data_IF_908206973789
#
_entry.id   IF_908206973789
#
_cell.length_a   1.000
_cell.length_b   1.000
_cell.length_c   1.000
_cell.angle_alpha   90.00
_cell.angle_beta   90.00
_cell.angle_gamma   90.00
#
_symmetry.space_group_name_H-M   'P 1'
#
loop_
_entity.id
_entity.type
_entity.pdbx_description
1 polymer ?
#
# COMPACT_ATOMS: atom_id res chain seq x y z
N UNK A 1 14.76 -1.29 20.73
CA UNK A 1 14.68 -2.29 20.35
C UNK A 1 12.95 -2.47 19.50
N UNK A 2 12.87 -2.20 17.93
CA UNK A 2 11.42 -2.28 17.18
C UNK A 2 11.06 -4.61 17.88
N UNK A 3 9.59 -4.95 17.96
CA UNK A 3 9.45 -5.81 17.92
C UNK A 3 9.25 -6.63 16.57
N UNK A 4 9.02 -5.89 15.11
CA UNK A 4 9.45 -5.98 14.08
C UNK A 4 9.41 -5.21 12.81
N UNK A 5 10.04 -5.07 11.89
CA UNK A 5 9.94 -4.33 10.82
C UNK A 5 8.95 -4.60 9.87
N UNK A 6 8.39 -3.53 9.38
CA UNK A 6 7.99 -3.16 7.97
C UNK A 6 8.06 -2.09 6.98
N UNK A 7 8.43 -3.18 5.75
CA UNK A 7 8.78 -2.00 4.46
C UNK A 7 7.46 -1.80 3.44
N UNK A 8 6.51 -0.77 3.18
CA UNK A 8 5.88 -0.61 2.72
C UNK A 8 6.37 -0.83 0.72
N UNK A 9 5.64 -1.19 -0.04
CA UNK A 9 6.22 -0.85 -1.86
C UNK A 9 7.13 0.27 -1.65
N UNK A 10 8.03 0.50 -2.21
CA UNK A 10 9.38 1.43 -2.59
C UNK A 10 9.33 1.30 -4.16
N UNK A 11 9.09 3.10 -4.55
CA UNK A 11 9.13 3.30 -5.38
C UNK A 11 10.14 4.93 -5.01
N UNK A 12 10.18 5.48 -6.45
CA UNK A 12 10.86 6.62 -6.51
C UNK A 12 9.58 7.57 -6.25
N UNK A 13 10.44 8.31 -5.13
CA UNK A 13 10.21 9.25 -4.23
C UNK A 13 11.13 10.18 -3.12
N UNK A 14 11.35 10.97 -3.19
CA UNK A 14 11.75 11.94 -2.36
C UNK A 14 13.10 12.04 -2.84
N UNK A 15 13.84 11.39 -4.22
CA UNK A 15 14.76 11.65 -5.18
C UNK A 15 16.10 12.72 -4.36
N UNK A 16 15.67 13.44 -3.91
CA UNK A 16 16.57 14.50 -3.95
C UNK A 16 17.19 14.20 -2.45
N UNK A 17 16.44 13.52 -1.18
CA UNK A 17 16.77 12.99 -0.03
C UNK A 17 17.08 11.49 -0.13
N UNK A 18 16.73 10.61 -0.57
CA UNK A 18 16.88 9.14 -0.52
C UNK A 18 17.36 8.23 -1.44
N UNK A 19 18.41 9.16 -2.89
CA UNK A 19 18.51 8.70 -4.38
C UNK A 19 18.22 8.48 -5.33
N UNK A 20 19.09 8.65 -6.48
CA UNK A 20 18.20 8.80 -7.52
C UNK A 20 17.95 7.44 -8.01
N UNK A 21 17.57 6.21 -7.74
CA UNK A 21 17.47 4.91 -8.16
C UNK A 21 16.47 4.14 -7.11
N UNK A 22 15.81 3.21 -7.25
CA UNK A 22 14.96 2.63 -6.12
C UNK A 22 15.50 1.88 -5.30
N UNK A 23 16.99 1.43 -5.70
CA UNK A 23 18.14 0.96 -4.92
C UNK A 23 18.56 1.33 -3.89
N UNK A 24 18.91 2.76 -4.54
CA UNK A 24 19.47 4.01 -3.46
C UNK A 24 18.52 4.08 -2.29
N UNK A 25 17.30 3.97 -2.40
CA UNK A 25 15.61 4.16 -1.76
C UNK A 25 15.96 3.45 -0.93
N UNK A 26 15.79 1.62 -1.41
CA UNK A 26 15.73 0.82 -0.59
C UNK A 26 16.60 0.74 0.35
N UNK A 27 17.85 0.61 -0.23
CA UNK A 27 19.26 0.72 0.86
C UNK A 27 18.65 1.47 2.24
N UNK A 28 18.61 3.07 2.12
CA UNK A 28 18.34 3.70 3.07
C UNK A 28 17.32 3.38 3.70
N UNK A 29 16.15 2.69 3.01
CA UNK A 29 14.76 1.92 4.18
C UNK A 29 14.68 0.82 4.93
N UNK A 30 16.23 0.30 4.05
CA UNK A 30 16.76 -0.72 5.09
C UNK A 30 17.29 -0.56 6.16
N UNK A 31 17.70 0.75 5.91
CA UNK A 31 18.12 1.32 7.83
C UNK A 31 17.37 0.93 8.88
N UNK A 32 16.13 0.66 8.80
CA UNK A 32 15.17 0.10 9.75
C UNK A 32 15.45 -1.23 10.35
N UNK A 33 15.97 -2.04 9.80
CA UNK A 33 16.26 -3.51 9.82
C UNK A 33 17.29 -3.28 11.27
N UNK A 34 17.19 -4.36 11.90
CA UNK A 34 17.54 -4.63 13.70
C UNK A 34 18.06 -5.95 13.44
N UNK A 35 19.51 -6.46 13.87
CA UNK A 35 19.62 -7.84 14.09
C UNK A 35 18.69 -8.95 14.80
N UNK A 36 18.61 -10.24 14.59
CA UNK A 36 17.68 -10.98 15.28
C UNK A 36 16.05 -10.30 15.45
N UNK A 37 15.39 -9.07 14.39
CA UNK A 37 14.38 -8.86 14.79
C UNK A 37 13.73 -9.23 13.12
N UNK A 38 12.22 -9.84 13.38
CA UNK A 38 11.80 -10.07 11.93
C UNK A 38 11.06 -8.92 11.04
N UNK A 39 11.44 -9.18 9.90
CA UNK A 39 11.22 -7.86 8.99
C UNK A 39 10.13 -9.04 7.26
N UNK A 40 9.77 -7.71 7.34
CA UNK A 40 8.74 -8.14 6.30
C UNK A 40 8.50 -6.95 5.40
N UNK A 41 8.82 -7.29 4.26
CA UNK A 41 8.13 -6.29 2.97
C UNK A 41 6.97 -6.80 2.18
N UNK A 42 6.29 -5.63 2.25
CA UNK A 42 5.49 -5.63 0.56
C UNK A 42 5.66 -6.19 -0.48
N UNK A 43 5.23 -6.69 -1.92
CA UNK A 43 5.83 -7.09 -2.72
C UNK A 43 6.72 -6.00 -3.27
N UNK A 44 7.70 -5.97 -3.70
CA UNK A 44 8.83 -4.98 -4.57
C UNK A 44 9.20 -5.68 -6.03
N UNK A 45 9.76 -5.22 -6.54
CA UNK A 45 10.37 -5.53 -8.12
C UNK A 45 11.53 -6.46 -7.69
N UNK A 46 12.32 -7.15 -8.80
CA UNK A 46 13.29 -8.40 -8.27
C UNK A 46 14.58 -7.35 -7.59
N UNK A 47 14.97 -6.11 -8.37
CA UNK A 47 16.10 -5.39 -7.72
C UNK A 47 15.86 -5.06 -6.11
N UNK A 48 14.89 -4.51 -5.89
CA UNK A 48 14.33 -4.25 -4.86
C UNK A 48 14.69 -4.81 -3.70
N UNK A 49 13.95 -6.17 -4.03
CA UNK A 49 13.98 -7.14 -2.86
C UNK A 49 15.57 -8.04 -2.91
N UNK A 50 16.06 -7.76 -3.90
CA UNK A 50 17.63 -7.85 -3.82
C UNK A 50 18.73 -7.54 -3.16
N UNK A 51 18.11 -6.25 -3.06
CA UNK A 51 18.76 -5.10 -2.61
C UNK A 51 18.27 -5.04 -0.64
N UNK A 52 17.08 -5.09 -0.25
CA UNK A 52 16.61 -5.73 0.91
C UNK A 52 17.04 -6.59 1.64
N UNK A 53 17.00 -7.77 0.78
CA UNK A 53 17.67 -9.28 1.19
C UNK A 53 19.05 -9.46 1.80
N UNK A 54 19.75 -8.52 1.19
CA UNK A 54 21.47 -8.28 1.15
C UNK A 54 21.32 -7.54 2.38
N UNK A 55 20.78 -6.43 2.72
CA UNK A 55 20.85 -5.78 3.65
C UNK A 55 20.07 -6.48 5.15
N UNK A 56 19.08 -7.18 4.81
CA UNK A 56 18.53 -7.84 6.07
C UNK A 56 19.61 -9.26 6.39
N UNK A 57 20.00 -9.95 5.56
CA UNK A 57 21.08 -10.96 5.96
C UNK A 57 22.69 -10.23 6.38
N UNK A 58 23.29 -8.69 6.26
CA UNK A 58 24.47 -7.91 6.37
C UNK A 58 23.80 -7.51 7.96
N UNK A 59 22.44 -7.55 8.38
CA UNK A 59 22.17 -6.81 9.81
C UNK A 59 22.03 -8.34 10.40
N UNK A 60 22.01 -9.34 9.86
CA UNK A 60 21.81 -10.22 10.92
C UNK A 60 20.47 -10.80 10.96
N UNK A 61 19.44 -10.29 10.29
CA UNK A 61 18.01 -10.78 10.45
C UNK A 61 17.31 -11.18 8.82
N UNK A 62 16.59 -11.47 8.95
CA UNK A 62 15.87 -11.66 7.06
C UNK A 62 14.17 -11.40 6.67
N UNK A 63 14.43 -10.75 5.62
CA UNK A 63 13.08 -10.53 5.43
C UNK A 63 12.12 -10.95 4.32
N UNK A 64 10.86 -11.56 5.26
CA UNK A 64 10.26 -11.74 3.97
C UNK A 64 9.54 -11.30 3.21
N UNK A 65 9.10 -11.58 1.77
CA UNK A 65 8.46 -10.50 0.98
C UNK A 65 7.35 -10.93 0.63
N UNK A 66 6.35 -10.51 1.05
CA UNK A 66 4.72 -10.94 0.29
C UNK A 66 4.56 -11.28 -1.11
N UNK A 67 4.26 -11.73 -1.73
CA UNK A 67 3.54 -12.52 -2.69
C UNK A 67 5.18 -13.34 -3.02
N UNK A 68 6.24 -13.62 -2.50
CA UNK A 68 7.21 -14.61 -2.74
C UNK A 68 7.23 -15.67 -1.79
N UNK A 69 7.75 -15.08 -0.27
CA UNK A 69 8.16 -15.77 0.33
C UNK A 69 6.65 -15.95 1.61
N UNK A 70 5.77 -14.67 1.16
CA UNK A 70 4.15 -15.34 1.69
C UNK A 70 2.83 -15.30 0.59
N UNK A 71 2.54 -16.52 0.63
CA UNK A 71 1.64 -16.42 -0.10
C UNK A 71 0.40 -15.17 0.21
N UNK A 72 0.07 -14.84 -0.83
CA UNK A 72 -0.69 -13.79 -1.73
C UNK A 72 -1.84 -13.44 -2.61
N UNK A 73 -2.91 -13.69 -2.50
CA UNK A 73 -3.94 -13.05 -3.75
C UNK A 73 -5.09 -12.75 -3.15
N UNK A 74 -5.40 -11.83 -4.21
CA UNK A 74 -6.44 -10.58 -4.26
C UNK A 74 -7.85 -11.04 -5.10
N UNK A 75 -8.60 -10.82 -4.52
CA UNK A 75 -9.99 -10.90 -5.28
C UNK A 75 -10.94 -9.68 -5.07
N UNK A 76 -11.07 -8.98 -6.39
CA UNK A 76 -12.04 -8.02 -6.36
C UNK A 76 -13.73 -8.65 -6.74
N UNK A 77 -14.37 -8.24 -6.55
CA UNK A 77 -16.23 -8.79 -6.71
C UNK A 77 -16.78 -7.86 -6.15
N UNK A 78 -18.33 -7.76 -7.17
CA UNK A 78 -19.40 -7.40 -6.19
C UNK A 78 -19.89 -7.95 -5.18
N UNK A 79 -20.26 -7.32 -4.33
CA UNK A 79 -20.91 -7.79 -2.85
C UNK A 79 -22.99 -7.94 -3.07
N UNK A 80 -23.55 -8.28 -1.94
CA UNK A 80 -24.61 -8.45 -2.79
C UNK A 80 -25.39 -7.26 -1.73
N UNK A 81 -25.11 -6.34 -1.55
CA UNK A 81 -25.15 -4.99 -1.16
C UNK A 81 -25.16 -4.25 -2.17
N UNK A 82 -24.18 -4.80 -4.11
CA UNK A 82 -24.17 -3.90 -4.16
C UNK A 82 -23.12 -3.38 -4.75
N UNK A 83 -21.87 -3.54 -3.62
CA UNK A 83 -20.74 -2.83 -3.33
C UNK A 83 -19.87 -3.44 -4.12
N UNK A 84 -18.18 -2.80 -4.20
CA UNK A 84 -17.31 -3.61 -4.53
C UNK A 84 -16.72 -3.86 -3.68
N UNK A 85 -16.20 -4.75 -3.16
CA UNK A 85 -15.59 -5.26 -1.81
C UNK A 85 -14.25 -6.08 -2.47
N UNK A 86 -13.07 -5.69 -1.86
CA UNK A 86 -11.70 -6.45 -2.19
C UNK A 86 -11.59 -7.29 -0.87
N UNK A 87 -11.13 -8.90 -1.04
CA UNK A 87 -11.18 -9.37 -0.53
C UNK A 87 -9.64 -9.99 -0.73
N UNK A 88 -8.52 -10.74 0.44
CA UNK A 88 -7.53 -11.24 0.47
C UNK A 88 -7.24 -12.02 0.76
N UNK A 89 -6.57 -12.92 0.65
CA UNK A 89 -6.17 -14.37 0.90
C UNK A 89 -4.39 -14.57 1.24
N UNK A 90 -3.65 -14.75 2.85
CA UNK A 90 -2.88 -14.78 3.09
C UNK A 90 -2.63 -16.14 3.66
N UNK A 91 -1.60 -16.69 3.42
CA UNK A 91 -1.42 -17.68 3.64
C UNK A 91 0.19 -17.99 4.28
N UNK A 92 0.95 -18.07 5.01
CA UNK A 92 2.24 -18.46 6.15
C UNK A 92 1.82 -20.14 6.50
N UNK A 93 3.08 -20.39 7.17
CA UNK A 93 3.81 -21.31 7.02
C UNK A 93 2.84 -21.93 7.76
N UNK A 94 2.08 -21.65 8.92
CA UNK A 94 1.31 -22.00 10.53
C UNK A 94 0.08 -21.53 10.42
N UNK A 95 -0.61 -20.67 9.26
CA UNK A 95 -1.91 -19.97 9.56
C UNK A 95 -1.96 -19.55 8.18
N UNK A 96 -3.97 -19.71 7.40
CA UNK A 96 -4.47 -19.39 6.83
C UNK A 96 -5.33 -18.08 7.09
N UNK A 97 -5.22 -17.10 6.42
CA UNK A 97 -6.04 -15.65 6.47
C UNK A 97 -6.98 -15.74 5.35
N UNK A 98 -8.05 -16.54 5.28
CA UNK A 98 -9.06 -16.18 4.12
C UNK A 98 -9.61 -15.82 3.82
N UNK A 99 -9.87 -14.83 2.80
CA UNK A 99 -11.45 -14.17 2.47
C UNK A 99 -11.68 -13.07 3.30
N UNK A 100 -10.18 -12.23 3.88
CA UNK A 100 -9.93 -11.19 4.61
C UNK A 100 -10.81 -9.73 3.99
N UNK A 101 -11.61 -9.34 4.43
CA UNK A 101 -12.52 -8.11 3.95
C UNK A 101 -11.17 -6.91 4.14
N UNK A 102 -11.48 -6.10 2.55
CA UNK A 102 -10.03 -5.11 2.31
C UNK A 102 -11.22 -3.83 2.30
N UNK A 103 -11.40 -3.01 3.30
CA UNK A 103 -12.55 -1.86 3.07
C UNK A 103 -11.97 -0.92 2.43
N UNK A 104 -10.71 -0.61 2.14
CA UNK A 104 -10.34 0.38 1.50
C UNK A 104 -9.74 0.38 -0.05
N UNK A 105 -10.22 1.07 -0.60
CA UNK A 105 -10.20 0.81 -2.34
C UNK A 105 -8.57 1.27 -2.55
N UNK A 106 -8.77 0.44 -3.79
CA UNK A 106 -7.26 0.11 -4.19
C UNK A 106 -6.35 -0.99 -3.99
N UNK A 107 -5.83 -1.38 -5.16
CA UNK A 107 -4.63 -2.61 -5.27
C UNK A 107 -3.64 -2.66 -4.15
N UNK A 108 -3.05 -1.42 -4.41
CA UNK A 108 -2.02 -0.81 -2.93
C UNK A 108 -2.28 -1.03 -1.69
N UNK A 109 -3.82 -1.10 -1.51
CA UNK A 109 -4.69 -1.17 -0.15
C UNK A 109 -4.76 -2.72 0.57
N UNK A 110 -4.89 -3.85 -1.11
CA UNK A 110 -4.91 -5.07 -0.76
C UNK A 110 -3.62 -5.45 -0.48
N UNK A 111 -2.08 -5.06 -0.91
CA UNK A 111 -1.00 -5.26 -0.54
C UNK A 111 -0.99 -4.79 1.20
N UNK A 112 -0.64 -3.66 1.60
CA UNK A 112 -1.02 -3.49 2.82
C UNK A 112 -1.72 -3.61 3.85
N UNK A 113 -2.85 -4.65 3.57
CA UNK A 113 -3.43 -5.37 4.26
C UNK A 113 -2.82 -7.08 4.73
N UNK A 114 -2.18 -7.28 3.71
CA UNK A 114 -1.33 -8.38 3.48
C UNK A 114 -0.35 -7.99 4.43
N UNK A 115 0.39 -7.40 4.49
CA UNK A 115 2.05 -6.62 5.16
C UNK A 115 1.01 -6.50 6.48
N UNK A 116 -0.09 -6.14 7.18
CA UNK A 116 -0.67 -6.08 8.32
C UNK A 116 -1.07 -7.25 9.01
N UNK A 117 -1.55 -8.45 8.15
CA UNK A 117 -2.22 -9.45 8.58
C UNK A 117 -0.70 -10.00 8.78
N UNK A 118 0.26 -10.08 8.03
CA UNK A 118 1.79 -11.05 8.55
C UNK A 118 2.26 -10.73 9.32
N UNK A 119 2.23 -9.16 9.43
CA UNK A 119 2.52 -8.39 10.91
C UNK A 119 1.95 -8.99 12.37
N UNK A 120 0.97 -9.21 12.02
CA UNK A 120 -0.09 -9.63 13.17
C UNK A 120 0.41 -11.30 13.18
N UNK A 121 0.77 -11.78 11.82
CA UNK A 121 1.38 -13.35 12.45
C UNK A 121 2.43 -13.59 13.10
N UNK A 122 3.12 -12.94 12.82
CA UNK A 122 4.58 -12.48 13.38
C UNK A 122 4.67 -12.26 15.35
N UNK A 123 4.00 -11.23 15.13
CA UNK A 123 3.10 -11.12 16.83
C UNK A 123 3.14 -12.14 17.63
N UNK A 124 2.05 -13.03 16.68
CA UNK A 124 1.61 -14.47 17.70
C UNK A 124 2.82 -14.81 17.60
N UNK A 125 3.49 -15.25 16.84
CA UNK A 125 4.98 -16.08 17.31
C UNK A 125 5.68 -15.66 18.71
N UNK A 126 5.86 -14.16 18.61
CA UNK A 126 6.14 -13.52 20.09
C UNK A 126 5.22 -13.99 20.90
N UNK A 127 4.18 -14.20 20.80
CA UNK A 127 3.10 -14.64 22.07
C UNK A 127 2.26 -13.94 22.29
N UNK A 128 2.01 -12.93 21.85
CA UNK A 128 0.24 -12.13 21.52
C UNK A 128 -0.39 -12.54 21.54
N UNK A 129 -1.48 -12.63 21.55
CA UNK A 129 -2.91 -13.13 21.45
C UNK A 129 -3.93 -12.33 20.67
N UNK A 130 -4.12 -13.04 19.32
CA UNK A 130 -5.39 -12.39 18.58
C UNK A 130 -6.22 -13.24 17.82
N UNK A 131 -7.45 -12.93 18.29
CA UNK A 131 -8.48 -13.73 17.77
C UNK A 131 -8.72 -13.57 16.15
N UNK A 132 -9.23 -14.47 15.57
CA UNK A 132 -9.19 -14.43 13.87
C UNK A 132 -9.90 -13.28 13.51
N UNK A 133 -11.64 -14.21 14.38
CA UNK A 133 -12.79 -12.96 13.84
C UNK A 133 -12.63 -11.73 13.99
N UNK A 134 -11.76 -11.37 15.11
CA UNK A 134 -11.60 -9.57 16.05
C UNK A 134 -10.49 -9.02 14.66
N UNK A 135 -9.92 -9.83 14.30
CA UNK A 135 -9.09 -9.83 13.26
C UNK A 135 -9.77 -9.03 12.24
N UNK A 136 -10.63 -9.55 11.46
CA UNK A 136 -11.14 -9.79 10.39
C UNK A 136 -12.21 -8.41 10.47
N UNK A 137 -13.07 -8.61 11.65
CA UNK A 137 -13.77 -7.43 12.07
C UNK A 137 -12.92 -5.77 11.96
N UNK A 138 -12.04 -5.89 12.70
CA UNK A 138 -11.17 -4.77 13.04
C UNK A 138 -10.50 -3.78 11.49
N UNK A 139 -10.38 -4.88 10.54
CA UNK A 139 -9.58 -4.71 9.12
C UNK A 139 -11.13 -4.40 8.44
N UNK A 140 -12.13 -4.67 8.27
CA UNK A 140 -13.17 -4.85 7.89
C UNK A 140 -14.00 -2.97 7.98
N UNK A 141 -13.73 -2.84 9.17
CA UNK A 141 -13.75 -1.19 9.66
C UNK A 141 -12.82 -0.45 9.62
N UNK A 142 -11.89 -0.51 9.32
CA UNK A 142 -10.45 0.56 9.37
C UNK A 142 -10.56 1.44 8.12
N UNK A 143 -10.35 2.53 8.41
CA UNK A 143 -10.83 3.29 7.70
C UNK A 143 -9.32 4.31 7.44
N UNK A 144 -9.06 5.12 6.47
CA UNK A 144 -7.78 6.37 6.18
C UNK A 144 -8.26 7.51 5.89
N UNK A 145 -8.28 8.73 6.55
CA UNK A 145 -8.50 9.60 5.58
C UNK A 145 -7.70 9.79 4.65
N UNK A 146 -7.72 10.57 3.57
CA UNK A 146 -7.50 11.10 2.52
C UNK A 146 -6.69 9.93 1.77
N UNK A 147 -7.25 8.67 1.82
CA UNK A 147 -6.73 7.57 0.88
C UNK A 147 -8.38 7.21 0.54
N UNK A 148 -8.45 7.52 -0.87
CA UNK A 148 -10.00 7.22 -1.66
C UNK A 148 -10.84 7.93 -1.01
N UNK A 149 -10.88 8.89 -0.24
CA UNK A 149 -12.18 9.07 0.99
C UNK A 149 -13.01 10.07 0.25
N UNK A 150 -14.40 9.56 0.45
CA UNK A 150 -15.24 10.29 -0.75
C UNK A 150 -16.11 11.11 0.30
N UNK A 151 -15.00 12.53 0.85
CA UNK A 151 -15.92 13.31 2.32
C UNK A 151 -17.53 14.01 1.39
N UNK A 152 -18.02 13.72 0.03
CA UNK A 152 -19.09 14.96 -0.07
C UNK A 152 -19.71 13.62 -1.64
N UNK A 153 -21.26 13.53 -1.48
CA UNK A 153 -21.63 12.68 -2.66
C UNK A 153 -22.26 13.28 -3.56
N UNK A 154 -23.00 14.41 -3.49
CA UNK A 154 -23.56 15.61 -4.69
C UNK A 154 -22.89 16.44 -4.46
N UNK A 155 -22.00 17.58 -5.32
CA UNK A 155 -21.50 16.03 -6.48
C UNK A 155 -20.16 15.54 -5.66
N UNK A 156 -20.02 14.42 -6.28
CA UNK A 156 -18.98 13.25 -5.45
C UNK A 156 -17.97 14.05 -5.00
N UNK A 157 -17.19 14.03 -4.50
CA UNK A 157 -15.58 14.33 -3.86
C UNK A 157 -14.99 14.03 -3.19
N UNK A 158 -13.99 13.32 -4.00
CA UNK A 158 -12.65 12.55 -3.16
C UNK A 158 -11.62 12.99 -2.90
N UNK A 159 -10.86 12.95 -1.87
CA UNK A 159 -9.89 13.22 -1.24
C UNK A 159 -8.83 12.11 -1.33
N UNK A 160 -7.27 12.46 -1.80
CA UNK A 160 -6.39 10.87 -1.73
C UNK A 160 -4.92 12.16 -1.75
N UNK A 161 -4.39 11.34 -1.48
CA UNK A 161 -2.59 12.04 -0.54
C UNK A 161 -2.09 11.96 -1.52
N UNK A 162 -2.04 10.94 -2.96
CA UNK A 162 -1.35 10.72 -3.70
C UNK A 162 -0.24 12.37 -3.97
N UNK A 163 1.09 11.66 -4.25
CA UNK A 163 1.86 12.88 -4.22
C UNK A 163 3.19 12.83 -5.26
N UNK A 164 3.15 11.66 -6.18
CA UNK A 164 4.07 10.78 -7.04
C UNK A 164 3.34 10.77 -8.14
N UNK A 165 3.88 10.35 -9.17
CA UNK A 165 3.58 10.05 -9.99
C UNK A 165 3.04 8.43 -9.87
N UNK A 166 3.58 7.66 -9.82
CA UNK A 166 3.14 6.33 -9.52
C UNK A 166 1.95 6.38 -8.34
N UNK A 167 1.88 6.76 -7.39
CA UNK A 167 0.74 6.99 -6.43
C UNK A 167 -0.87 7.56 -7.48
N UNK A 168 -0.07 8.75 -8.31
CA UNK A 168 -1.72 9.05 -8.82
C UNK A 168 -1.77 8.41 -10.27
N UNK A 169 -0.77 7.44 -10.57
CA UNK A 169 -1.74 6.72 -11.88
C UNK A 169 -2.24 5.60 -11.03
N UNK A 170 -1.68 5.14 -9.87
CA UNK A 170 -2.74 4.31 -9.05
C UNK A 170 -3.97 4.87 -9.06
N UNK A 171 -4.14 5.67 -8.05
CA UNK A 171 -5.24 6.64 -8.03
C UNK A 171 -6.00 6.75 -9.12
N UNK A 172 -5.81 7.13 -10.14
CA UNK A 172 -6.80 7.13 -11.70
C UNK A 172 -7.34 5.91 -11.67
N UNK A 173 -5.96 4.54 -11.77
CA UNK A 173 -6.64 3.53 -12.00
C UNK A 173 -8.01 3.30 -11.62
N UNK A 174 -8.01 3.22 -10.19
CA UNK A 174 -8.35 2.84 -8.74
C UNK A 174 -9.55 3.84 -8.72
N UNK A 175 -10.04 5.12 -8.77
CA UNK A 175 -10.99 5.78 -9.24
C UNK A 175 -11.48 5.31 -10.81
N UNK A 176 -11.28 5.03 -11.82
CA UNK A 176 -12.38 4.56 -12.61
C UNK A 176 -12.12 3.04 -13.02
N UNK A 177 -11.67 2.44 -11.76
CA UNK A 177 -12.27 1.02 -11.42
C UNK A 177 -13.06 0.76 -10.71
N UNK A 178 -13.66 1.83 -9.27
CA UNK A 178 -14.32 1.98 -8.28
C UNK A 178 -15.41 2.68 -8.12
N UNK A 179 -15.25 3.58 -8.77
CA UNK A 179 -16.26 5.43 -8.79
C UNK A 179 -16.89 5.32 -10.23
N UNK A 180 -17.89 4.96 -10.43
CA UNK A 180 -18.92 5.52 -11.36
C UNK A 180 -18.91 7.03 -11.64
N UNK A 181 -18.96 7.84 -12.39
CA UNK A 181 -18.55 8.73 -12.93
C UNK A 181 -18.71 9.56 -14.40
N UNK A 182 -19.38 10.39 -14.85
CA UNK A 182 -19.53 10.82 -16.18
C UNK A 182 -18.31 12.03 -16.61
N UNK A 183 -17.60 12.29 -15.46
CA UNK A 183 -16.55 13.33 -15.53
C UNK A 183 -15.58 13.83 -14.32
N UNK A 184 -14.80 14.10 -14.91
CA UNK A 184 -13.85 14.24 -13.40
C UNK A 184 -12.95 15.74 -13.60
N UNK A 185 -13.63 16.76 -12.36
CA UNK A 185 -12.54 17.86 -12.46
C UNK A 185 -11.32 17.60 -11.36
N UNK A 186 -9.80 17.51 -11.34
CA UNK A 186 -9.30 17.09 -10.55
C UNK A 186 -8.80 18.60 -9.73
N UNK A 187 -8.57 18.88 -8.67
CA UNK A 187 -8.30 20.23 -8.29
C UNK A 187 -6.63 19.79 -7.86
N UNK A 188 -5.84 20.23 -8.14
CA UNK A 188 -4.37 19.98 -8.19
C UNK A 188 -3.12 20.92 -7.65
N UNK A 189 -2.65 20.30 -6.28
CA UNK A 189 -1.55 21.16 -5.79
C UNK A 189 -0.12 20.16 -4.89
N UNK A 190 1.16 20.55 -5.29
CA UNK A 190 1.88 20.09 -4.48
C UNK A 190 2.98 20.31 -3.69
N UNK A 191 4.07 19.86 -3.40
CA UNK A 191 4.76 20.48 -3.10
C UNK A 191 5.80 20.65 -4.17
N UNK A 192 7.25 21.77 -4.23
CA UNK A 192 7.93 22.26 -5.26
C UNK A 192 8.98 21.24 -4.91
N UNK A 193 9.28 20.33 -4.44
CA UNK A 193 10.15 19.07 -4.48
C UNK A 193 9.76 17.68 -4.89
N UNK A 194 8.56 18.02 -6.12
CA UNK A 194 7.62 16.16 -6.19
C UNK A 194 7.94 16.90 -7.75
N UNK A 195 7.68 15.91 -8.48
CA UNK A 195 7.93 15.79 -10.17
C UNK A 195 5.91 16.18 -10.27
N UNK A 196 6.39 17.67 -10.70
CA UNK A 196 4.73 18.05 -11.06
C UNK A 196 4.67 17.43 -12.57
N UNK A 197 6.04 17.34 -13.73
CA UNK A 197 5.48 17.21 -14.31
C UNK A 197 4.77 15.57 -14.66
N UNK A 198 5.24 14.96 -14.34
CA UNK A 198 5.24 13.13 -14.70
C UNK A 198 3.31 12.61 -13.70
N UNK A 199 3.45 13.44 -12.66
CA UNK A 199 2.18 13.73 -11.93
C UNK A 199 0.95 14.45 -12.86
N UNK A 200 1.39 15.77 -13.68
CA UNK A 200 0.15 15.93 -14.36
C UNK A 200 -0.10 15.22 -15.90
N UNK A 201 0.67 14.21 -16.11
CA UNK A 201 0.80 13.59 -17.01
C UNK A 201 -0.39 12.36 -16.90
N UNK A 202 0.23 12.20 -15.39
CA UNK A 202 -1.01 10.86 -14.79
C UNK A 202 -2.26 11.39 -14.46
N UNK A 203 -2.25 12.53 -14.27
CA UNK A 203 -3.94 13.03 -13.90
C UNK A 203 -4.55 13.61 -15.29
N UNK A 204 -3.74 14.01 -16.36
CA UNK A 204 -4.60 13.76 -17.49
C UNK A 204 -4.85 12.61 -18.24
N UNK A 205 -4.54 11.26 -17.77
CA UNK A 205 -5.04 10.13 -18.41
C UNK A 205 -6.90 10.12 -17.52
N UNK A 206 -7.38 10.75 -16.97
CA UNK A 206 -8.59 10.42 -16.35
C UNK A 206 -9.45 11.71 -16.05
N UNK A 207 -8.60 12.93 -15.92
CA UNK A 207 -9.66 14.16 -15.41
C UNK A 207 -9.88 14.78 -16.85
N UNK A 208 -10.94 15.27 -17.23
CA UNK A 208 -11.05 15.96 -18.10
C UNK A 208 -11.11 17.41 -17.45
N UNK A 209 -10.91 18.03 -16.34
CA UNK A 209 -10.48 19.20 -16.32
C UNK A 209 -9.50 19.60 -15.11
N UNK A 210 -8.28 20.03 -15.09
CA UNK A 210 -7.36 20.31 -13.63
C UNK A 210 -7.85 21.59 -13.34
N UNK A 211 -7.34 21.94 -11.98
CA UNK A 211 -7.53 23.19 -11.69
C UNK A 211 -6.19 23.50 -10.32
N UNK A 212 -5.83 24.01 -10.43
CA UNK A 212 -4.37 24.03 -9.83
C UNK A 212 -4.53 25.33 -8.74
N UNK A 213 -4.20 24.71 -7.46
CA UNK A 213 -4.08 25.27 -5.91
C UNK A 213 -2.71 25.50 -5.69
N UNK A 214 -2.54 26.00 -4.53
CA UNK A 214 -1.19 26.66 -4.07
C UNK A 214 -1.66 25.79 -2.36
#
# INVERSE_FOLDING_TARGET
TPLMTLITKIDLDHVNLLGGSVEEIAREKAGIFKSSTPAISAHQTEEVSAVLKECAESTGTNVKVIAQDIEFSSRFGGGIDGKQHTRICVITEEEQYMHVPVPLEGEHQATNCALAISAIHELKKLGYSFDNLSIYDSLAKTTLSGRMEVVWERPKILVDGAHNPTALRTLIKSVGAHIPYDSMVCVFGCCQDKDVHGMLEQISLGADKIIFTK
#
